data_IF_170480306448
#
_entry.id   IF_170480306448
#
_cell.length_a   1.000
_cell.length_b   1.000
_cell.length_c   1.000
_cell.angle_alpha   90.00
_cell.angle_beta   90.00
_cell.angle_gamma   90.00
#
_symmetry.space_group_name_H-M   'P 1'
#
loop_
_entity.id
_entity.type
_entity.pdbx_description
1 polymer ?
#
# COMPACT_ATOMS: atom_id res chain seq x y z
N UNK A 1 20.58 -22.55 23.61
CA UNK A 1 20.54 -23.21 22.45
C UNK A 1 19.23 -24.38 23.07
N UNK A 2 19.85 -24.61 24.53
CA UNK A 2 18.83 -26.08 24.74
C UNK A 2 17.45 -25.38 25.11
N UNK A 3 17.50 -24.40 25.40
CA UNK A 3 15.78 -23.63 24.98
C UNK A 3 15.20 -23.67 24.07
N UNK A 4 16.35 -23.54 22.85
CA UNK A 4 15.04 -23.38 21.44
C UNK A 4 14.75 -25.14 20.70
N UNK A 5 15.84 -25.81 21.38
CA UNK A 5 15.71 -27.42 20.90
C UNK A 5 14.58 -27.77 21.95
N UNK A 6 14.29 -27.37 23.41
CA UNK A 6 13.07 -27.97 24.07
C UNK A 6 11.78 -27.85 23.77
N UNK A 7 11.71 -26.74 23.18
CA UNK A 7 10.39 -26.40 22.28
C UNK A 7 9.90 -27.01 21.03
N UNK A 8 10.61 -28.09 20.42
CA UNK A 8 10.86 -28.92 19.14
C UNK A 8 10.71 -30.45 19.45
N UNK A 9 10.22 -31.61 19.32
CA UNK A 9 10.16 -32.60 18.72
C UNK A 9 11.40 -33.38 18.17
N UNK A 10 12.40 -33.38 18.42
CA UNK A 10 14.05 -33.34 17.55
C UNK A 10 14.36 -34.75 17.56
N UNK A 11 13.39 -35.76 17.89
CA UNK A 11 13.88 -37.57 18.41
C UNK A 11 14.35 -37.84 16.88
N UNK A 12 13.87 -37.14 16.17
CA UNK A 12 13.71 -37.75 14.37
C UNK A 12 14.99 -36.90 13.82
N UNK A 13 15.49 -36.31 14.18
CA UNK A 13 16.33 -34.88 13.34
C UNK A 13 17.46 -35.74 13.27
N UNK A 14 18.26 -35.18 12.24
CA UNK A 14 19.64 -35.57 11.56
C UNK A 14 20.47 -34.65 12.08
N UNK A 15 21.69 -34.90 12.71
CA UNK A 15 22.92 -33.71 13.70
C UNK A 15 23.15 -32.48 12.78
N UNK A 16 22.72 -32.83 11.13
CA UNK A 16 23.28 -31.60 10.16
C UNK A 16 21.68 -31.02 10.50
N UNK A 17 20.59 -31.12 10.77
CA UNK A 17 19.13 -30.60 11.11
C UNK A 17 19.14 -29.88 11.92
N UNK A 18 19.46 -30.42 12.99
CA UNK A 18 20.06 -30.10 14.44
C UNK A 18 21.17 -28.93 14.44
N UNK A 19 22.05 -28.62 13.70
CA UNK A 19 22.91 -27.83 13.53
C UNK A 19 22.37 -26.84 11.91
N UNK A 20 21.70 -26.87 11.47
CA UNK A 20 21.01 -26.09 10.59
C UNK A 20 19.67 -25.23 11.52
N UNK A 21 19.09 -26.00 11.92
CA UNK A 21 17.95 -25.29 13.22
C UNK A 21 19.00 -24.26 14.25
N UNK A 22 19.80 -24.75 15.04
CA UNK A 22 20.81 -23.88 15.62
C UNK A 22 21.55 -22.30 15.63
N UNK A 23 21.74 -22.83 13.84
CA UNK A 23 22.93 -22.05 12.63
C UNK A 23 21.42 -20.92 12.15
N UNK A 24 20.66 -21.74 11.66
CA UNK A 24 19.54 -20.80 11.07
C UNK A 24 18.81 -19.91 11.72
N UNK A 25 19.10 -18.85 12.36
CA UNK A 25 18.27 -18.43 13.15
C UNK A 25 16.75 -17.65 12.91
N UNK A 26 16.46 -17.91 11.14
CA UNK A 26 15.31 -17.97 10.74
C UNK A 26 14.08 -18.42 11.40
N UNK A 27 13.63 -19.32 11.96
CA UNK A 27 12.41 -20.35 12.65
C UNK A 27 12.10 -19.39 13.43
N UNK A 28 12.86 -18.34 14.26
CA UNK A 28 12.16 -17.48 15.44
C UNK A 28 11.61 -16.47 15.23
N UNK A 29 11.86 -15.96 13.90
CA UNK A 29 11.52 -14.52 13.54
C UNK A 29 9.73 -14.54 12.72
N UNK A 30 9.01 -13.88 13.55
CA UNK A 30 7.38 -14.23 12.87
C UNK A 30 7.42 -12.65 11.75
N UNK A 31 7.08 -13.17 10.78
CA UNK A 31 6.98 -11.98 9.64
C UNK A 31 5.45 -11.28 9.81
N UNK A 32 4.65 -11.96 10.55
CA UNK A 32 3.50 -11.40 10.45
C UNK A 32 3.50 -10.19 11.92
N UNK A 33 4.25 -10.57 12.89
CA UNK A 33 4.83 -9.41 13.97
C UNK A 33 5.76 -8.23 13.31
N UNK A 34 6.37 -8.36 12.58
CA UNK A 34 7.24 -7.44 12.17
C UNK A 34 6.70 -6.71 10.95
N UNK A 35 5.48 -7.63 9.96
CA UNK A 35 4.51 -6.69 9.29
C UNK A 35 3.67 -5.52 10.25
N UNK A 36 2.83 -5.91 11.29
CA UNK A 36 2.14 -5.07 12.21
C UNK A 36 2.84 -3.77 12.79
N UNK A 37 4.15 -3.99 13.37
CA UNK A 37 4.92 -3.15 13.73
C UNK A 37 5.75 -1.97 12.86
N UNK A 38 5.94 -2.54 11.46
CA UNK A 38 6.20 -2.24 10.29
C UNK A 38 4.50 -0.67 9.94
N UNK A 39 3.87 -1.84 9.95
CA UNK A 39 2.01 -0.79 9.92
C UNK A 39 2.02 0.24 10.78
N UNK A 40 2.03 0.13 12.13
CA UNK A 40 2.08 0.92 13.21
C UNK A 40 2.90 2.26 12.94
N UNK A 41 4.24 1.84 12.50
CA UNK A 41 5.46 2.88 11.94
C UNK A 41 4.95 3.65 10.87
N UNK A 42 3.95 3.44 10.03
CA UNK A 42 3.10 3.94 8.99
C UNK A 42 2.40 4.71 9.33
N UNK A 43 1.74 4.58 10.08
CA UNK A 43 0.73 5.24 10.99
C UNK A 43 1.21 6.38 11.84
N UNK A 44 2.12 6.53 12.19
CA UNK A 44 3.04 7.34 13.12
C UNK A 44 3.70 8.15 12.03
N UNK A 45 3.96 7.84 11.22
CA UNK A 45 4.59 8.59 9.89
C UNK A 45 3.31 9.65 9.21
N UNK A 46 2.20 9.55 9.41
CA UNK A 46 0.70 10.07 8.94
C UNK A 46 0.75 9.75 7.35
N UNK A 47 1.00 8.16 7.42
CA UNK A 47 0.53 6.82 6.05
C UNK A 47 -0.24 6.23 6.56
N UNK A 48 -1.95 7.01 7.40
CA UNK A 48 -2.77 6.32 7.41
C UNK A 48 -3.37 5.35 5.83
N UNK A 49 -3.58 5.87 5.06
CA UNK A 49 -4.34 5.64 3.54
C UNK A 49 -2.94 4.29 3.05
N UNK A 50 -1.93 4.16 3.18
CA UNK A 50 -1.10 3.30 2.69
C UNK A 50 -0.77 2.51 3.47
N UNK A 51 -0.84 2.73 5.17
CA UNK A 51 -0.74 1.76 6.00
C UNK A 51 -2.14 0.61 5.84
N UNK A 52 -3.33 0.98 5.98
CA UNK A 52 -4.39 0.41 5.47
C UNK A 52 -4.45 -1.00 4.17
N UNK A 53 -3.42 -0.65 3.20
CA UNK A 53 -3.20 -1.46 2.28
C UNK A 53 -2.26 -2.61 2.78
N UNK A 54 -0.86 -2.35 3.61
CA UNK A 54 -0.62 -3.21 3.76
C UNK A 54 -1.18 -3.92 4.91
N UNK A 55 -2.15 -3.77 5.64
CA UNK A 55 -2.93 -3.99 6.84
C UNK A 55 -4.04 -5.19 5.76
N UNK A 56 -3.89 -4.87 4.57
CA UNK A 56 -5.16 -5.69 3.81
C UNK A 56 -4.61 -7.07 3.21
N UNK A 57 -3.14 -6.75 2.71
CA UNK A 57 -2.49 -7.48 2.28
C UNK A 57 -1.81 -8.52 3.35
N UNK A 58 -1.51 -8.06 4.46
CA UNK A 58 -0.57 -8.78 5.57
C UNK A 58 -2.30 -9.95 5.69
N UNK A 59 -3.83 -9.86 6.43
CA UNK A 59 -4.52 -10.25 6.45
C UNK A 59 -4.69 -11.47 5.35
N UNK A 60 -5.03 -10.73 4.58
CA UNK A 60 -5.09 -11.60 3.08
C UNK A 60 -3.78 -13.02 3.18
N UNK A 61 -2.46 -12.37 3.17
CA UNK A 61 -1.51 -13.58 3.56
C UNK A 61 -1.59 -14.70 4.51
N UNK A 62 -2.14 -14.38 5.83
CA UNK A 62 -2.79 -14.82 6.68
C UNK A 62 -3.26 -15.95 6.43
N UNK A 63 -4.56 -15.53 5.71
CA UNK A 63 -5.80 -16.23 5.63
C UNK A 63 -5.44 -17.20 4.75
N UNK A 64 -4.60 -17.14 3.58
CA UNK A 64 -3.93 -18.09 2.46
C UNK A 64 -3.31 -19.08 2.87
N UNK A 65 -2.16 -18.49 4.02
CA UNK A 65 -1.60 -19.40 5.16
C UNK A 65 -2.11 -20.15 5.93
N UNK A 66 -3.01 -20.02 6.29
CA UNK A 66 -4.09 -20.32 8.02
C UNK A 66 -3.58 -20.13 8.75
N UNK A 67 -2.57 -19.26 9.46
CA UNK A 67 -2.41 -19.03 10.56
C UNK A 67 -2.18 -17.21 10.68
N UNK A 68 -2.55 -16.68 11.59
CA UNK A 68 -1.88 -14.94 12.37
C UNK A 68 -0.69 -14.73 12.36
N UNK A 69 0.38 -15.86 12.53
CA UNK A 69 1.71 -16.16 12.92
C UNK A 69 2.38 -16.25 11.46
N UNK A 70 2.83 -15.77 10.74
CA UNK A 70 3.62 -16.51 9.46
C UNK A 70 4.76 -16.19 10.00
N UNK A 71 5.58 -16.82 9.78
CA UNK A 71 6.90 -17.03 9.88
C UNK A 71 7.62 -16.96 8.62
N UNK A 72 9.25 -16.63 8.98
CA UNK A 72 9.87 -15.81 7.32
C UNK A 72 10.26 -16.88 7.15
N UNK A 73 10.43 -18.35 7.41
CA UNK A 73 10.82 -19.84 7.12
C UNK A 73 9.66 -20.27 6.25
N UNK A 74 8.68 -20.32 6.78
CA UNK A 74 7.48 -20.06 5.80
C UNK A 74 7.05 -19.41 4.35
N UNK A 75 7.43 -18.15 4.87
CA UNK A 75 7.64 -17.58 3.24
C UNK A 75 8.92 -17.95 2.00
N UNK A 76 8.39 -18.96 1.72
CA UNK A 76 9.52 -19.72 0.37
C UNK A 76 8.65 -18.87 -1.06
N UNK A 77 9.54 -18.62 -2.22
CA UNK A 77 9.47 -18.82 -3.60
C UNK A 77 7.80 -19.65 -3.82
N UNK A 78 8.11 -20.56 -4.01
CA UNK A 78 6.59 -21.55 -4.14
C UNK A 78 5.41 -21.35 -3.27
N UNK A 79 5.75 -20.74 -2.07
CA UNK A 79 4.77 -20.05 -1.82
C UNK A 79 4.49 -19.11 -1.72
N UNK A 80 4.94 -18.41 -1.93
CA UNK A 80 4.56 -16.82 -2.22
C UNK A 80 3.63 -16.65 -3.46
N UNK A 81 4.45 -17.56 -4.67
CA UNK A 81 3.68 -17.69 -6.03
C UNK A 81 2.63 -18.56 -6.09
N UNK A 82 2.43 -19.21 -5.49
CA UNK A 82 0.80 -19.69 -4.69
C UNK A 82 0.16 -19.13 -4.15
N UNK A 83 0.74 -18.07 -3.18
CA UNK A 83 -0.31 -17.13 -2.66
C UNK A 83 -1.16 -15.57 -4.07
N UNK A 84 0.24 -15.68 -4.83
CA UNK A 84 0.16 -14.59 -5.87
C UNK A 84 -1.00 -14.84 -6.79
N UNK A 85 -0.94 -16.36 -7.02
CA UNK A 85 -1.69 -17.15 -7.81
C UNK A 85 -3.51 -17.52 -7.26
N UNK A 86 -3.43 -17.02 -6.14
CA UNK A 86 -4.72 -17.05 -5.14
C UNK A 86 -5.42 -15.61 -6.06
N UNK A 87 -4.55 -14.53 -6.34
CA UNK A 87 -5.34 -13.20 -6.48
C UNK A 87 -5.46 -12.68 -7.53
N UNK A 88 -5.28 -13.94 -8.66
CA UNK A 88 -5.48 -13.76 -10.05
C UNK A 88 -6.49 -13.14 -10.61
N UNK A 89 -7.62 -13.46 -9.89
CA UNK A 89 -8.69 -13.28 -10.09
C UNK A 89 -9.38 -11.19 -9.89
N UNK A 90 -8.36 -11.21 -8.85
CA UNK A 90 -8.70 -9.80 -8.24
C UNK A 90 -7.94 -8.46 -9.62
N UNK A 91 -8.47 -7.26 -9.68
CA UNK A 91 -8.11 -6.66 -10.51
C UNK A 91 -6.75 -5.67 -10.25
N UNK A 92 -6.90 -5.45 -8.45
CA UNK A 92 -5.97 -4.39 -8.00
C UNK A 92 -5.11 -5.55 -6.74
N UNK A 93 -5.62 -5.61 -6.33
CA UNK A 93 -4.74 -6.90 -4.88
C UNK A 93 -3.86 -7.85 -5.57
N UNK A 94 -3.98 -8.33 -6.57
CA UNK A 94 -2.83 -8.97 -7.59
C UNK A 94 -1.61 -8.79 -7.47
N UNK A 95 -1.59 -7.16 -7.90
CA UNK A 95 -0.07 -6.38 -7.95
C UNK A 95 0.09 -5.82 -6.72
N UNK A 96 -0.67 -5.04 -6.09
CA UNK A 96 -0.53 -4.49 -4.58
C UNK A 96 -0.56 -5.14 -3.66
N UNK A 97 -1.17 -5.84 -3.42
CA UNK A 97 -0.68 -7.15 -2.05
C UNK A 97 0.82 -7.38 -2.26
N UNK A 98 1.23 -7.96 -2.85
CA UNK A 98 2.68 -9.23 -3.04
C UNK A 98 3.42 -7.62 -2.73
N UNK A 99 3.27 -6.71 -3.58
CA UNK A 99 4.53 -5.38 -3.18
C UNK A 99 4.18 -4.50 -2.42
N UNK A 100 3.19 -4.89 -1.18
CA UNK A 100 2.88 -4.47 -0.39
C UNK A 100 4.38 -5.42 0.96
N UNK A 101 3.65 -6.58 0.81
CA UNK A 101 4.45 -7.77 1.33
C UNK A 101 5.72 -8.15 1.01
N UNK A 102 6.08 -7.46 0.01
CA UNK A 102 7.69 -7.85 -0.32
C UNK A 102 8.59 -6.50 0.21
N UNK A 103 7.73 -5.61 0.20
CA UNK A 103 8.61 -3.81 1.17
C UNK A 103 8.38 -4.02 1.84
N UNK A 104 7.65 -5.27 2.98
CA UNK A 104 7.61 -5.42 4.64
C UNK A 104 8.93 -6.12 4.77
N UNK A 105 9.36 -7.38 3.58
CA UNK A 105 10.11 -8.69 3.85
C UNK A 105 11.75 -7.75 3.67
N UNK A 106 11.55 -6.58 2.75
CA UNK A 106 12.79 -5.97 2.14
C UNK A 106 13.25 -5.10 3.70
N UNK A 107 12.33 -4.46 4.21
CA UNK A 107 12.43 -3.95 5.50
C UNK A 107 13.11 -4.63 6.69
N UNK A 108 12.53 -5.79 6.77
CA UNK A 108 13.09 -6.52 7.88
C UNK A 108 14.37 -7.13 7.70
N UNK A 109 14.58 -7.74 6.34
CA UNK A 109 16.03 -7.79 5.79
C UNK A 109 16.84 -7.10 6.10
N UNK A 110 16.78 -5.25 5.89
CA UNK A 110 17.79 -4.27 6.26
C UNK A 110 17.51 -4.04 7.70
N UNK A 111 16.96 -4.53 8.51
CA UNK A 111 16.78 -4.25 10.14
C UNK A 111 17.10 -5.49 11.15
N UNK A 112 16.99 -6.68 10.18
CA UNK A 112 18.05 -7.56 10.95
C UNK A 112 19.21 -8.50 10.75
N UNK A 113 19.21 -7.90 9.08
CA UNK A 113 20.65 -8.56 8.80
C UNK A 113 21.77 -7.36 9.03
N UNK A 114 22.61 -7.68 10.16
CA UNK A 114 24.06 -6.72 9.60
C UNK A 114 25.12 -6.97 8.23
N UNK A 115 24.64 -7.20 7.32
CA UNK A 115 25.92 -7.14 6.43
C UNK A 115 27.38 -6.82 6.70
N UNK A 116 27.47 -5.38 7.61
CA UNK A 116 28.92 -5.12 7.74
C UNK A 116 29.39 -6.26 8.53
N UNK A 117 28.98 -6.96 9.47
CA UNK A 117 29.76 -7.62 10.51
C UNK A 117 28.83 -8.89 10.12
N UNK A 118 28.64 -9.22 9.05
CA UNK A 118 28.06 -10.96 8.22
C UNK A 118 27.26 -11.64 9.37
N UNK A 119 26.12 -10.91 9.95
CA UNK A 119 25.42 -11.66 10.82
C UNK A 119 23.73 -11.34 9.79
N UNK A 120 23.73 -12.53 9.45
CA UNK A 120 22.80 -12.61 8.44
C UNK A 120 21.63 -13.92 9.22
N UNK A 121 20.31 -12.81 9.77
CA UNK A 121 19.42 -13.68 10.33
C UNK A 121 17.91 -14.11 9.32
N UNK A 122 17.94 -13.39 8.00
CA UNK A 122 17.10 -13.42 7.11
C UNK A 122 17.91 -13.90 6.05
N UNK A 123 18.37 -15.20 5.54
CA UNK A 123 18.87 -15.76 5.06
C UNK A 123 18.53 -15.88 3.49
N UNK A 124 17.50 -16.01 2.88
CA UNK A 124 16.48 -16.23 1.89
C UNK A 124 15.68 -15.74 1.46
N UNK A 125 15.81 -14.53 0.56
CA UNK A 125 14.68 -13.76 -0.22
C UNK A 125 13.97 -14.79 -0.94
N UNK A 126 12.50 -15.00 -0.65
CA UNK A 126 11.81 -15.63 -1.86
C UNK A 126 11.44 -14.84 -2.76
N UNK A 127 11.30 -13.76 -2.71
CA UNK A 127 10.92 -12.05 -3.76
C UNK A 127 11.71 -12.17 -5.25
N UNK A 128 12.98 -12.64 -5.05
CA UNK A 128 13.84 -12.77 -6.19
C UNK A 128 13.66 -13.74 -7.54
N UNK A 129 12.84 -14.87 -7.11
CA UNK A 129 12.29 -15.30 -7.75
C UNK A 129 10.71 -15.32 -8.52
N UNK A 130 10.49 -13.92 -7.65
CA UNK A 130 9.10 -13.84 -7.72
C UNK A 130 8.42 -13.00 -8.52
N UNK A 131 7.68 -13.41 -10.10
CA UNK A 131 7.01 -12.04 -10.83
C UNK A 131 5.69 -11.91 -9.74
N UNK A 132 5.54 -10.53 -10.48
CA UNK A 132 4.50 -10.05 -9.35
C UNK A 132 4.02 -9.13 -10.62
N UNK A 133 2.03 -10.08 -11.10
CA UNK A 133 1.60 -9.36 -12.31
C UNK A 133 1.09 -8.08 -11.90
N UNK A 134 0.77 -7.36 -12.82
CA UNK A 134 0.50 -5.95 -13.06
C UNK A 134 -1.30 -5.55 -12.59
N UNK A 135 -1.57 -4.94 -12.03
CA UNK A 135 -3.14 -4.82 -12.17
C UNK A 135 -3.73 -4.25 -13.51
N UNK A 136 -5.27 -5.11 -13.85
CA UNK A 136 -5.33 -4.32 -14.79
C UNK A 136 -6.03 -2.71 -14.57
N UNK A 137 -5.43 -2.26 -16.22
CA UNK A 137 -5.81 -0.93 -16.47
C UNK A 137 -7.44 -0.77 -16.14
N UNK A 138 -7.64 0.02 -15.52
CA UNK A 138 -9.19 0.63 -15.41
C UNK A 138 -9.13 1.37 -16.43
N UNK A 139 -10.19 0.83 -17.44
CA UNK A 139 -10.95 1.57 -18.73
C UNK A 139 -11.53 3.05 -18.42
N UNK A 140 -11.01 3.85 -18.98
CA UNK A 140 -11.26 5.55 -18.82
C UNK A 140 -12.71 5.70 -19.93
N UNK A 141 -13.64 6.05 -19.28
CA UNK A 141 -14.42 6.00 -19.96
C UNK A 141 -14.95 7.49 -19.31
N UNK A 142 -14.74 8.54 -20.54
CA UNK A 142 -14.85 9.91 -20.80
C UNK A 142 -16.29 10.14 -20.99
N UNK A 143 -17.12 11.07 -20.28
CA UNK A 143 -18.98 11.38 -21.19
C UNK A 143 -18.88 12.31 -21.93
N UNK A 144 -19.15 12.26 -23.37
CA UNK A 144 -19.66 13.25 -24.04
C UNK A 144 -19.71 14.28 -23.76
N UNK A 145 -19.67 15.52 -24.28
CA UNK A 145 -20.17 16.90 -24.06
C UNK A 145 -21.74 17.57 -23.68
N UNK A 146 -22.10 16.62 -24.46
CA UNK A 146 -23.56 16.90 -24.23
C UNK A 146 -24.09 15.90 -22.81
N UNK A 147 -23.80 14.57 -22.41
CA UNK A 147 -23.71 14.30 -21.45
C UNK A 147 -23.34 15.35 -20.01
N UNK A 148 -22.54 15.78 -20.28
CA UNK A 148 -21.84 16.72 -19.35
C UNK A 148 -22.55 18.20 -19.12
N UNK A 149 -23.07 18.86 -20.21
CA UNK A 149 -23.97 19.78 -20.20
C UNK A 149 -25.44 19.20 -19.82
N UNK A 150 -26.08 18.25 -19.91
CA UNK A 150 -27.27 17.62 -19.21
C UNK A 150 -26.71 17.36 -17.64
N UNK A 151 -25.84 16.87 -17.56
CA UNK A 151 -25.16 16.69 -15.88
C UNK A 151 -25.60 18.27 -15.96
N UNK A 152 -24.72 18.97 -15.86
CA UNK A 152 -24.72 19.93 -15.02
C UNK A 152 -26.46 21.61 -15.03
N UNK A 153 -26.86 20.89 -16.28
CA UNK A 153 -28.16 21.64 -16.47
C UNK A 153 -29.35 20.85 -15.71
N UNK A 154 -29.32 19.71 -15.08
CA UNK A 154 -29.91 18.91 -14.79
C UNK A 154 -30.50 19.38 -13.10
N UNK A 155 -32.15 19.24 -13.33
CA UNK A 155 -32.77 20.41 -12.30
C UNK A 155 -32.45 19.28 -10.62
N UNK A 156 -31.90 20.24 -9.89
CA UNK A 156 -31.61 19.03 -8.33
C UNK A 156 -32.62 19.08 -7.85
N UNK A 157 -33.17 17.76 -6.96
CA UNK A 157 -33.74 17.54 -6.14
C UNK A 157 -33.92 18.46 -5.08
N UNK A 158 -35.67 19.01 -4.49
CA UNK A 158 -35.48 20.03 -3.72
C UNK A 158 -35.03 19.64 -2.46
N UNK A 159 -34.37 20.27 -1.41
CA UNK A 159 -33.69 19.96 -0.21
C UNK A 159 -33.98 20.68 0.88
N UNK A 160 -34.55 19.86 1.97
CA UNK A 160 -34.45 20.56 3.12
C UNK A 160 -33.61 21.34 4.31
N UNK A 161 -32.47 20.82 3.53
CA UNK A 161 -31.32 20.83 4.08
C UNK A 161 -30.65 22.66 3.98
N UNK A 162 -30.55 23.02 4.77
CA UNK A 162 -29.48 24.58 4.53
C UNK A 162 -28.50 24.55 3.63
N UNK A 163 -28.06 23.37 3.67
CA UNK A 163 -26.73 23.58 2.56
C UNK A 163 -26.74 21.95 1.67
N UNK A 164 -28.00 22.07 0.34
CA UNK A 164 -28.34 20.91 0.03
C UNK A 164 -26.66 20.35 -0.21
N UNK A 165 -26.65 19.12 -0.35
CA UNK A 165 -25.34 18.23 -1.34
C UNK A 165 -25.13 17.91 -1.81
N UNK A 166 -26.24 17.81 -3.24
CA UNK A 166 -26.79 17.26 -4.45
C UNK A 166 -25.51 18.96 -4.52
N UNK A 167 -26.36 20.05 -4.65
CA UNK A 167 -26.01 21.63 -5.35
C UNK A 167 -24.63 21.21 -4.60
N UNK A 168 -24.10 21.27 -3.26
CA UNK A 168 -22.69 21.51 -3.58
C UNK A 168 -21.41 20.37 -4.26
N UNK A 169 -22.23 19.27 -4.33
CA UNK A 169 -21.30 18.23 -4.74
C UNK A 169 -21.44 18.45 -6.63
N UNK A 170 -22.53 19.30 -6.96
CA UNK A 170 -22.40 19.78 -8.40
C UNK A 170 -21.31 20.81 -8.52
N UNK A 171 -21.57 21.75 -7.69
CA UNK A 171 -20.64 22.82 -7.58
C UNK A 171 -19.28 22.42 -7.66
N UNK A 172 -18.63 21.58 -6.68
CA UNK A 172 -17.18 20.72 -7.24
C UNK A 172 -16.87 20.07 -7.85
N UNK A 173 -18.25 19.22 -8.23
CA UNK A 173 -17.85 18.80 -10.07
C UNK A 173 -17.25 19.97 -11.19
N UNK A 174 -18.08 21.13 -11.16
CA UNK A 174 -17.93 21.85 -11.99
C UNK A 174 -15.97 22.98 -11.68
N UNK A 175 -16.19 22.80 -10.62
CA UNK A 175 -15.00 23.32 -10.23
C UNK A 175 -13.50 22.46 -10.61
N UNK A 176 -13.71 21.78 -10.13
CA UNK A 176 -13.00 20.34 -10.74
C UNK A 176 -12.53 20.00 -12.08
N UNK A 177 -14.07 20.65 -12.67
CA UNK A 177 -13.76 20.29 -14.36
C UNK A 177 -13.36 21.69 -15.00
N UNK A 178 -13.55 22.85 -14.67
CA UNK A 178 -12.84 24.22 -14.76
C UNK A 178 -11.41 24.43 -14.18
N UNK A 179 -10.99 23.64 -12.80
CA UNK A 179 -10.02 23.52 -13.06
C UNK A 179 -8.98 21.93 -13.65
N UNK A 180 -9.21 22.00 -14.62
CA UNK A 180 -8.76 21.28 -15.36
C UNK A 180 -8.40 19.74 -14.61
N UNK A 181 -9.34 19.11 -14.33
CA UNK A 181 -9.10 17.92 -13.16
C UNK A 181 -8.28 17.84 -11.88
N UNK A 182 -8.33 18.79 -11.00
CA UNK A 182 -7.63 19.32 -9.91
C UNK A 182 -8.41 18.20 -9.30
N UNK A 183 -7.28 17.87 -8.01
CA UNK A 183 -7.76 16.43 -7.26
C UNK A 183 -8.38 16.96 -6.08
N UNK A 184 -9.56 16.77 -5.48
CA UNK A 184 -10.55 17.00 -4.31
C UNK A 184 -9.61 17.61 -3.21
N UNK A 185 -8.73 16.31 -2.85
CA UNK A 185 -7.83 17.10 -1.71
C UNK A 185 -6.73 18.26 -2.07
N UNK A 186 -6.24 18.68 -2.93
CA UNK A 186 -5.81 19.46 -3.72
C UNK A 186 -6.92 20.80 -3.11
N UNK A 187 -8.23 21.18 -4.20
CA UNK A 187 -9.00 21.90 -4.51
C UNK A 187 -9.77 22.07 -2.52
N UNK A 188 -9.24 21.22 -2.19
CA UNK A 188 -10.04 21.27 -0.42
C UNK A 188 -9.11 22.24 0.44
N UNK A 189 -7.80 21.94 0.12
CA UNK A 189 -6.80 22.98 0.61
C UNK A 189 -6.62 24.31 -0.14
N UNK A 190 -7.39 24.92 -0.96
CA UNK A 190 -6.92 25.87 -1.42
C UNK A 190 -7.43 26.97 -0.70
N UNK A 191 -6.88 28.21 -0.48
CA UNK A 191 -6.63 29.49 0.09
C UNK A 191 -6.50 30.68 -0.48
N UNK A 192 -7.74 31.73 -0.25
CA UNK A 192 -7.97 33.11 -0.78
C UNK A 192 -6.22 33.49 -1.24
N UNK A 193 -5.42 33.16 -0.41
CA UNK A 193 -4.26 33.30 -0.86
C UNK A 193 -3.47 32.82 -1.92
N UNK A 194 -3.89 31.51 -2.46
CA UNK A 194 -3.50 30.97 -3.64
C UNK A 194 -4.28 31.43 -4.55
N UNK A 195 -4.93 32.26 -4.77
CA UNK A 195 -5.35 33.27 -5.79
C UNK A 195 -4.67 34.34 -5.90
N UNK A 196 -4.31 34.85 -7.14
CA UNK A 196 -3.35 35.99 -7.37
C UNK A 196 -3.77 36.12 -8.83
N UNK A 197 -3.83 37.20 -9.31
CA UNK A 197 -4.16 37.86 -10.69
C UNK A 197 -4.59 37.04 -11.73
N UNK A 198 -5.44 36.20 -11.38
CA UNK A 198 -5.96 35.23 -12.19
C UNK A 198 -5.32 34.15 -11.80
N UNK A 199 -4.55 33.84 -11.58
CA UNK A 199 -4.14 32.57 -11.24
C UNK A 199 -4.12 31.91 -10.42
N UNK A 200 -4.34 30.50 -9.80
CA UNK A 200 -4.33 29.58 -8.83
C UNK A 200 -2.75 29.15 -8.75
N UNK A 201 -2.47 29.29 -7.49
CA UNK A 201 -0.89 28.58 -7.45
C UNK A 201 -1.39 27.53 -6.56
N UNK A 202 -0.80 26.58 -6.51
CA UNK A 202 -1.02 25.39 -5.26
C UNK A 202 0.24 24.20 -5.46
N UNK A 203 0.55 23.52 -4.64
CA UNK A 203 1.54 23.02 -4.24
C UNK A 203 0.46 21.20 -4.04
N UNK A 204 0.64 20.19 -5.63
CA UNK A 204 -0.32 19.04 -5.42
C UNK A 204 0.26 18.27 -4.64
N UNK A 205 -0.18 18.07 -3.25
CA UNK A 205 -0.44 17.09 -2.46
C UNK A 205 0.10 15.82 -2.19
N UNK A 206 -0.47 15.12 -3.34
CA UNK A 206 0.65 13.52 -3.47
C UNK A 206 2.12 13.83 -4.01
N UNK A 207 2.01 14.93 -4.67
CA UNK A 207 3.85 14.45 -4.77
C UNK A 207 4.84 15.40 -4.47
N UNK A 208 4.40 16.85 -3.58
CA UNK A 208 4.84 17.86 -2.80
C UNK A 208 6.33 17.74 -2.12
N UNK A 209 5.81 16.30 -1.76
CA UNK A 209 7.22 15.55 -0.53
C UNK A 209 8.56 14.67 -1.67
N UNK A 210 7.92 14.82 -2.58
CA UNK A 210 8.94 13.71 -3.65
C UNK A 210 9.58 14.76 -4.90
N UNK A 211 9.20 15.60 -5.24
CA UNK A 211 9.20 16.22 -6.34
C UNK A 211 10.12 17.38 -5.89
N UNK A 212 11.44 17.53 -6.60
CA UNK A 212 12.49 18.74 -6.25
C UNK A 212 11.70 20.02 -6.29
N UNK A 213 10.96 19.96 -7.51
CA UNK A 213 10.09 21.64 -7.19
C UNK A 213 9.17 21.69 -6.43
N UNK A 214 8.93 20.94 -5.55
CA UNK A 214 7.62 21.38 -4.56
C UNK A 214 6.36 20.66 -4.84
N UNK A 215 6.69 20.04 -6.59
CA UNK A 215 5.11 20.10 -7.12
C UNK A 215 3.96 20.86 -7.25
N UNK A 216 4.86 21.99 -7.47
CA UNK A 216 3.99 23.74 -7.80
C UNK A 216 3.08 23.32 -8.87
N UNK A 217 2.05 23.82 -8.86
CA UNK A 217 1.35 24.13 -10.07
C UNK A 217 0.44 25.20 -9.72
N UNK A 218 0.72 25.64 -11.45
CA UNK A 218 -0.48 27.02 -11.47
C UNK A 218 -1.87 27.21 -13.22
N UNK A 219 -2.18 27.67 -12.44
CA UNK A 219 -3.39 27.25 -13.12
C UNK A 219 -4.13 28.66 -13.55
N UNK A 220 -4.14 29.04 -15.03
CA UNK A 220 -5.14 30.46 -15.10
C UNK A 220 -6.72 30.29 -15.23
N UNK A 221 -7.26 30.50 -14.37
CA UNK A 221 -8.64 30.78 -14.49
C UNK A 221 -9.35 32.08 -14.76
#
# INVERSE_FOLDING_TARGET
>A
YNERLNKKDIEHWTVKEVVDFLTNGNDDICFSDYARVHIDRMIDRGQERNAKNYKLALQHLERFIGTNQVMFAQLTSTQVNKWIKSLEQTHRAKEMYPICMRQVFKAAMLEYNDYDNGIIRIKVNPWVKVEIPTADRAEKLAITPEACREFFSFPLPESKMKYPQTEFGRDIAMMVLCLAGINTVDLYNLKKQDYRNSIIHYQRAKTKKFRADGAYMEMRV
#
